data_IF_582767200743
#
_entry.id   IF_582767200743
#
_cell.length_a   1.000
_cell.length_b   1.000
_cell.length_c   1.000
_cell.angle_alpha   90.00
_cell.angle_beta   90.00
_cell.angle_gamma   90.00
#
_symmetry.space_group_name_H-M   'P 1'
#
loop_
_entity.id
_entity.type
_entity.pdbx_description
1 polymer ?
#
# COMPACT_ATOMS: atom_id res chain seq x y z
N UNK A 1 -1.84 0.01 -16.83
CA UNK A 1 -1.77 -1.43 -16.74
C UNK A 1 -2.47 -1.64 -15.26
N UNK A 2 -3.40 -2.86 -15.09
CA UNK A 2 -4.17 -2.86 -13.53
C UNK A 2 -2.64 -4.07 -13.02
N UNK A 3 -2.78 -3.32 -11.74
CA UNK A 3 -1.49 -3.80 -10.94
C UNK A 3 -1.82 -4.52 -9.76
N UNK A 4 -3.60 -5.23 -9.60
CA UNK A 4 -3.81 -5.82 -8.22
C UNK A 4 -5.07 -6.61 -9.26
N UNK A 5 -5.56 -7.47 -8.22
CA UNK A 5 -7.09 -7.62 -8.58
C UNK A 5 -8.32 -6.70 -7.84
N UNK A 6 -8.22 -5.94 -7.78
CA UNK A 6 -9.66 -4.95 -7.34
C UNK A 6 -9.20 -3.62 -8.19
N UNK A 7 -8.76 -4.34 -9.88
CA UNK A 7 -8.66 -3.61 -10.92
C UNK A 7 -8.10 -2.00 -10.76
N UNK A 8 -7.23 -1.86 -10.25
CA UNK A 8 -6.77 -0.41 -9.78
C UNK A 8 -5.12 -0.59 -10.83
N UNK A 9 -5.07 0.71 -11.28
CA UNK A 9 -3.72 1.62 -11.89
C UNK A 9 -3.03 1.67 -10.87
N UNK A 10 -1.61 1.79 -11.45
CA UNK A 10 -0.90 2.25 -10.67
C UNK A 10 -0.94 3.83 -9.62
N UNK A 11 -1.27 4.41 -10.98
CA UNK A 11 -1.62 5.60 -9.63
C UNK A 11 -2.81 5.83 -8.42
N UNK A 12 -3.95 5.07 -9.30
CA UNK A 12 -4.93 4.79 -8.11
C UNK A 12 -4.28 4.16 -7.03
N UNK A 13 -3.38 3.06 -6.86
CA UNK A 13 -2.97 2.44 -6.09
C UNK A 13 -1.86 3.42 -4.91
N UNK A 14 -1.61 3.94 -6.07
CA UNK A 14 -0.85 4.80 -5.22
C UNK A 14 -1.20 6.06 -4.53
N UNK A 15 -2.13 6.56 -5.06
CA UNK A 15 -3.19 7.82 -4.30
C UNK A 15 -3.54 6.74 -3.05
N UNK A 16 -4.65 5.79 -3.26
CA UNK A 16 -5.32 4.83 -2.42
C UNK A 16 -3.92 4.77 -0.98
N UNK A 17 -2.61 4.48 -1.19
CA UNK A 17 -1.78 4.49 -0.27
C UNK A 17 -1.33 5.79 -0.12
N UNK A 18 -1.46 7.00 -0.65
CA UNK A 18 -0.93 8.19 0.03
C UNK A 18 -0.89 8.91 1.12
N UNK A 19 -0.11 9.56 1.97
CA UNK A 19 0.16 9.85 2.82
C UNK A 19 0.57 11.23 3.12
N UNK A 20 0.15 12.49 3.28
CA UNK A 20 1.08 13.51 3.36
C UNK A 20 2.21 13.76 5.03
N UNK A 21 3.64 13.63 4.50
CA UNK A 21 4.66 13.67 5.97
C UNK A 21 5.13 14.93 5.24
N UNK A 22 5.77 15.75 5.96
CA UNK A 22 6.70 17.05 6.14
C UNK A 22 6.01 17.88 4.59
N UNK A 23 5.11 17.84 4.22
CA UNK A 23 4.59 18.82 3.34
C UNK A 23 5.00 17.94 2.16
N UNK A 24 5.15 16.81 2.05
CA UNK A 24 5.15 15.48 0.88
C UNK A 24 4.12 14.46 1.10
N UNK A 25 3.38 14.36 -0.46
CA UNK A 25 3.17 13.16 -0.48
C UNK A 25 3.56 11.60 -0.96
N UNK A 26 3.67 11.01 0.20
CA UNK A 26 4.57 9.18 -0.03
C UNK A 26 3.58 8.72 0.32
N UNK A 27 3.87 7.55 -0.61
CA UNK A 27 2.79 6.18 -0.62
C UNK A 27 3.34 5.41 0.64
N UNK A 28 2.71 4.72 1.49
CA UNK A 28 2.66 3.95 2.75
C UNK A 28 2.32 2.15 2.21
N UNK A 29 2.57 1.85 1.14
CA UNK A 29 2.25 0.61 0.49
C UNK A 29 3.06 -0.49 0.86
N UNK A 30 4.38 -0.38 1.03
CA UNK A 30 5.49 -0.80 1.86
C UNK A 30 5.44 -0.99 3.30
N UNK A 31 4.95 -0.14 4.33
CA UNK A 31 4.29 -0.23 5.59
C UNK A 31 3.60 -1.04 5.70
N UNK A 32 2.48 -0.81 4.95
CA UNK A 32 0.91 -1.88 4.66
C UNK A 32 1.54 -3.17 4.37
N UNK A 33 2.18 -3.58 3.67
CA UNK A 33 2.89 -4.91 3.31
C UNK A 33 3.72 -5.57 4.25
N UNK A 34 4.26 -4.72 4.82
CA UNK A 34 5.14 -5.22 6.05
C UNK A 34 4.15 -5.52 7.22
N UNK A 35 3.61 -5.28 7.72
CA UNK A 35 2.35 -5.51 8.74
C UNK A 35 1.53 -6.87 8.05
N UNK A 36 0.98 -7.13 6.85
CA UNK A 36 0.88 -7.72 6.47
C UNK A 36 1.60 -9.07 6.39
N UNK A 37 2.32 -8.96 6.36
CA UNK A 37 3.63 -10.12 6.24
C UNK A 37 3.59 -10.93 7.82
N UNK A 38 3.71 -9.55 8.33
CA UNK A 38 3.75 -10.11 10.39
C UNK A 38 2.43 -10.22 10.54
N UNK A 39 1.30 -10.60 9.76
CA UNK A 39 -0.01 -10.83 10.16
C UNK A 39 0.29 -12.02 9.87
N UNK A 40 0.62 -12.28 8.33
CA UNK A 40 0.53 -13.72 8.08
C UNK A 40 1.39 -15.10 8.68
N UNK A 41 2.49 -14.45 8.95
CA UNK A 41 3.50 -15.24 9.84
C UNK A 41 3.08 -16.00 11.31
N UNK A 42 2.11 -14.44 12.14
CA UNK A 42 1.24 -14.84 13.35
C UNK A 42 0.07 -15.48 13.26
N UNK A 43 -0.34 -16.05 12.67
CA UNK A 43 -1.35 -16.73 12.50
C UNK A 43 -1.19 -18.00 13.34
N UNK A 44 -2.25 -18.48 13.90
CA UNK A 44 -2.05 -19.55 14.24
C UNK A 44 -2.26 -21.20 13.61
#
# INVERSE_FOLDING_TARGET
>A
SIVNKKNETLYERFDNNAVMLNDKKLSISAHKKRIAEYKSLLKP
#
